data_IF_937804673585
#
_entry.id   IF_937804673585
#
_cell.length_a   1.000
_cell.length_b   1.000
_cell.length_c   1.000
_cell.angle_alpha   90.00
_cell.angle_beta   90.00
_cell.angle_gamma   90.00
#
_symmetry.space_group_name_H-M   'P 1'
#
loop_
_entity.id
_entity.type
_entity.pdbx_description
1 polymer ?
#
# COMPACT_ATOMS: atom_id res chain seq x y z
N UNK A 1 -28.66 -10.23 -6.90
CA UNK A 1 -27.99 -9.21 -7.10
C UNK A 1 -28.28 -7.92 -7.31
N UNK A 2 -28.39 -6.90 -6.68
CA UNK A 2 -28.79 -5.55 -7.09
C UNK A 2 -27.60 -5.10 -8.18
N UNK A 3 -28.14 -4.10 -9.09
CA UNK A 3 -27.11 -3.79 -10.16
C UNK A 3 -25.88 -2.69 -9.05
N UNK A 4 -25.89 -2.23 -7.54
CA UNK A 4 -25.07 -2.05 -7.10
C UNK A 4 -23.97 -3.10 -6.65
N UNK A 5 -24.34 -3.76 -5.85
CA UNK A 5 -24.01 -5.31 -5.30
C UNK A 5 -22.99 -5.73 -6.56
N UNK A 6 -23.20 -5.85 -7.43
CA UNK A 6 -22.19 -5.91 -8.36
C UNK A 6 -21.16 -5.38 -9.15
N UNK A 7 -21.73 -4.17 -8.93
CA UNK A 7 -20.74 -2.82 -8.80
C UNK A 7 -19.57 -2.99 -8.00
N UNK A 8 -19.83 -2.70 -6.40
CA UNK A 8 -19.62 -2.52 -5.18
C UNK A 8 -18.41 -4.29 -5.21
N UNK A 9 -19.10 -5.55 -5.75
CA UNK A 9 -18.41 -6.35 -5.90
C UNK A 9 -16.99 -6.42 -6.62
N UNK A 10 -17.57 -5.92 -7.85
CA UNK A 10 -16.05 -5.65 -8.95
C UNK A 10 -15.47 -4.91 -8.79
N UNK A 11 -15.81 -3.68 -8.10
CA UNK A 11 -14.75 -2.56 -7.35
C UNK A 11 -13.74 -3.08 -6.16
N UNK A 12 -14.74 -3.60 -5.47
CA UNK A 12 -13.68 -4.46 -4.45
C UNK A 12 -12.20 -5.80 -4.97
N UNK A 13 -12.87 -6.07 -5.78
CA UNK A 13 -11.93 -7.10 -6.78
C UNK A 13 -11.10 -6.47 -6.85
N UNK A 14 -11.73 -5.44 -8.02
CA UNK A 14 -10.14 -4.71 -8.59
C UNK A 14 -9.17 -4.41 -7.01
N UNK A 15 -9.92 -3.65 -6.78
CA UNK A 15 -8.79 -2.83 -5.68
C UNK A 15 -8.19 -4.12 -4.79
N UNK A 16 -8.45 -5.45 -4.53
CA UNK A 16 -7.75 -6.34 -4.30
C UNK A 16 -6.68 -7.14 -4.86
N UNK A 17 -7.01 -7.38 -6.07
CA UNK A 17 -6.21 -7.54 -7.06
C UNK A 17 -4.77 -6.76 -7.73
N UNK A 18 -5.29 -5.71 -7.31
CA UNK A 18 -3.43 -4.76 -7.51
C UNK A 18 -3.14 -4.36 -6.42
N UNK A 19 -3.75 -4.44 -5.21
CA UNK A 19 -2.98 -4.37 -4.13
C UNK A 19 -2.08 -5.78 -3.41
N UNK A 20 -2.84 -6.93 -3.79
CA UNK A 20 -1.83 -8.42 -4.16
C UNK A 20 -0.86 -8.42 -4.92
N UNK A 21 -1.43 -7.48 -6.43
CA UNK A 21 -0.30 -7.16 -7.24
C UNK A 21 0.80 -6.98 -6.90
N UNK A 22 0.74 -5.29 -6.14
CA UNK A 22 1.36 -4.73 -5.57
C UNK A 22 2.12 -4.98 -4.70
N UNK A 23 1.73 -5.92 -3.75
CA UNK A 23 2.45 -6.78 -2.75
C UNK A 23 3.87 -7.81 -3.13
N UNK A 24 3.21 -8.62 -3.93
CA UNK A 24 3.76 -9.17 -4.65
C UNK A 24 4.81 -8.98 -5.33
N UNK A 25 4.92 -7.57 -5.97
CA UNK A 25 5.75 -7.25 -7.04
C UNK A 25 7.05 -6.91 -5.41
N UNK A 26 6.23 -6.29 -4.74
CA UNK A 26 6.98 -5.30 -3.62
C UNK A 26 8.05 -6.50 -3.14
N UNK A 27 7.49 -8.17 -2.58
CA UNK A 27 8.01 -8.74 -1.95
C UNK A 27 9.23 -9.15 -2.95
N UNK A 28 9.17 -9.54 -4.16
CA UNK A 28 10.17 -9.81 -5.58
C UNK A 28 10.96 -9.04 -5.50
N UNK A 29 10.87 -7.70 -5.56
CA UNK A 29 11.71 -6.61 -5.83
C UNK A 29 12.66 -6.83 -4.14
N UNK A 30 12.14 -6.58 -2.63
CA UNK A 30 12.82 -6.47 -2.11
C UNK A 30 13.59 -7.95 -1.99
N UNK A 31 13.43 -8.98 -1.81
CA UNK A 31 14.46 -10.36 -1.92
C UNK A 31 15.18 -10.06 -3.50
N UNK A 32 15.04 -9.03 -4.40
CA UNK A 32 15.71 -9.22 -5.53
C UNK A 32 16.47 -8.05 -4.83
N UNK A 33 16.57 -6.90 -4.36
CA UNK A 33 17.45 -6.15 -3.59
C UNK A 33 18.36 -6.62 -2.39
N UNK A 34 18.18 -7.78 -1.98
CA UNK A 34 18.91 -8.51 -0.85
C UNK A 34 20.39 -8.75 -1.45
N UNK A 35 20.63 -9.03 -2.82
CA UNK A 35 21.83 -9.54 -3.21
C UNK A 35 22.44 -8.60 -3.51
N UNK A 36 22.18 -7.40 -3.13
CA UNK A 36 23.30 -6.30 -3.03
C UNK A 36 23.85 -5.92 -2.29
N UNK A 37 25.17 -6.07 -2.02
CA UNK A 37 26.14 -5.44 -0.48
C UNK A 37 25.64 -3.99 -0.60
N UNK A 38 25.02 -2.91 -0.20
CA UNK A 38 24.84 -1.92 0.06
C UNK A 38 23.52 -1.50 1.18
N UNK A 39 24.07 -0.84 2.23
CA UNK A 39 23.38 -0.40 3.25
C UNK A 39 21.65 0.66 3.30
N UNK A 40 21.90 1.14 2.16
CA UNK A 40 20.47 1.72 1.56
C UNK A 40 19.88 0.78 0.76
N UNK A 41 20.13 -0.32 -0.04
CA UNK A 41 19.71 -1.29 -0.51
C UNK A 41 18.86 -2.38 0.32
N UNK A 42 19.91 -2.72 1.55
CA UNK A 42 19.33 -3.47 2.20
C UNK A 42 17.85 -2.66 3.23
N UNK A 43 18.30 -1.60 3.46
CA UNK A 43 17.49 -0.77 4.39
C UNK A 43 15.90 -0.61 2.95
N UNK A 44 16.17 -0.23 2.02
CA UNK A 44 15.07 -0.15 1.34
C UNK A 44 14.47 -1.74 0.85
N UNK A 45 14.98 -2.83 1.00
CA UNK A 45 14.92 -3.96 0.91
C UNK A 45 13.67 -5.06 2.08
N UNK A 46 13.50 -4.36 3.29
CA UNK A 46 13.13 -4.44 4.30
C UNK A 46 11.59 -3.34 4.59
N UNK A 47 11.47 -2.39 3.76
CA UNK A 47 10.45 -1.81 3.70
C UNK A 47 9.58 -2.45 3.06
N UNK A 48 10.41 -2.61 1.25
CA UNK A 48 9.93 -3.70 0.73
C UNK A 48 8.84 -4.79 0.65
N UNK A 49 9.68 -5.57 1.98
CA UNK A 49 9.41 -7.08 2.19
C UNK A 49 8.29 -7.17 2.83
N UNK A 50 8.35 -5.89 4.41
CA UNK A 50 7.55 -6.12 5.38
C UNK A 50 5.87 -5.61 4.74
N UNK A 51 6.05 -4.28 4.13
CA UNK A 51 5.01 -3.77 3.14
C UNK A 51 4.21 -4.60 2.56
N UNK A 52 5.47 -5.10 1.51
CA UNK A 52 4.78 -6.16 0.36
C UNK A 52 3.68 -6.91 0.91
N UNK A 53 4.37 -7.82 1.73
CA UNK A 53 3.43 -8.75 2.68
C UNK A 53 2.32 -8.50 3.30
N UNK A 54 2.34 -7.30 3.89
CA UNK A 54 1.07 -6.56 4.95
C UNK A 54 0.03 -6.68 3.58
N UNK A 55 0.34 -5.65 2.64
CA UNK A 55 -0.54 -5.28 0.91
C UNK A 55 -0.79 -6.82 0.52
N UNK A 56 0.10 -7.54 0.25
CA UNK A 56 -0.21 -9.28 -0.49
C UNK A 56 -1.13 -9.70 0.27
N UNK A 57 -1.17 -9.69 1.78
CA UNK A 57 -2.09 -10.13 2.83
C UNK A 57 -3.45 -9.53 2.62
N UNK A 58 -3.17 -7.94 2.99
CA UNK A 58 -4.69 -7.42 2.94
C UNK A 58 -5.51 -7.50 1.37
N UNK A 59 -4.76 -7.85 0.22
CA UNK A 59 -5.11 -7.61 -1.04
C UNK A 59 -6.07 -9.09 -1.47
N UNK A 60 -5.13 -10.57 -0.75
CA UNK A 60 -5.47 -11.52 -1.30
C UNK A 60 -6.49 -12.15 -0.35
N UNK A 61 -6.67 -12.11 1.05
CA UNK A 61 -8.06 -12.46 1.71
C UNK A 61 -9.44 -12.37 1.23
N UNK A 62 -9.44 -11.32 0.70
CA UNK A 62 -10.66 -10.69 -0.02
C UNK A 62 -11.00 -11.54 -1.26
N UNK A 63 -9.97 -11.90 -1.95
CA UNK A 63 -9.86 -12.76 -2.74
C UNK A 63 -10.43 -14.14 -2.81
N UNK A 64 -9.84 -14.82 -1.57
CA UNK A 64 -10.17 -15.79 -1.31
C UNK A 64 -11.64 -16.25 -0.64
N UNK A 65 -11.77 -15.07 0.20
CA UNK A 65 -13.24 -14.98 0.88
C UNK A 65 -14.66 -14.80 -0.17
N UNK A 66 -13.96 -14.46 -1.30
CA UNK A 66 -15.27 -13.91 -2.30
C UNK A 66 -16.02 -12.86 -1.26
N UNK A 67 -15.94 -12.00 -0.46
CA UNK A 67 -17.00 -11.34 0.10
C UNK A 67 -16.93 -10.40 -0.11
N UNK A 68 -18.66 -9.84 -0.08
CA UNK A 68 -19.08 -8.43 -0.88
C UNK A 68 -18.60 -7.52 0.55
N UNK A 69 -18.10 -6.32 0.45
CA UNK A 69 -17.76 -5.44 1.50
C UNK A 69 -19.03 -4.90 2.40
N UNK A 70 -19.08 -4.31 3.18
CA UNK A 70 -19.98 -3.42 3.72
C UNK A 70 -19.43 -1.90 2.80
N UNK A 71 -19.77 -1.22 2.09
CA UNK A 71 -19.38 -0.04 1.17
C UNK A 71 -19.30 0.92 2.18
N UNK A 72 -19.81 1.27 3.48
CA UNK A 72 -19.87 2.12 3.97
C UNK A 72 -18.62 2.13 5.19
N UNK A 73 -18.20 0.89 5.88
CA UNK A 73 -17.06 0.52 5.77
C UNK A 73 -15.88 0.42 5.62
N UNK A 74 -16.10 0.21 4.38
CA UNK A 74 -14.36 0.14 3.36
C UNK A 74 -14.04 1.67 2.79
N UNK A 75 -15.30 2.20 2.39
CA UNK A 75 -14.77 4.17 2.32
C UNK A 75 -13.87 4.31 3.35
N UNK A 76 -14.60 4.16 4.65
CA UNK A 76 -13.88 5.15 5.73
C UNK A 76 -12.84 4.78 6.51
N UNK A 77 -12.47 3.39 5.40
CA UNK A 77 -10.93 2.93 5.87
C UNK A 77 -10.02 3.42 4.94
N UNK A 78 -10.60 3.58 3.62
CA UNK A 78 -10.05 4.28 3.16
C UNK A 78 -9.43 5.13 2.80
N UNK A 79 -10.11 6.21 3.18
CA UNK A 79 -9.89 7.64 3.64
C UNK A 79 -9.27 7.56 5.07
N UNK A 80 -9.28 6.79 5.81
CA UNK A 80 -8.68 6.44 6.98
C UNK A 80 -7.23 6.43 6.31
N UNK A 81 -7.00 5.67 6.13
CA UNK A 81 -5.30 4.84 5.17
C UNK A 81 -4.82 6.06 4.10
N UNK A 82 -5.70 6.97 3.88
CA UNK A 82 -5.20 7.94 2.79
C UNK A 82 -4.81 8.87 3.92
N UNK A 83 -4.99 9.11 4.25
CA UNK A 83 -4.47 10.35 5.64
C UNK A 83 -3.49 10.13 6.27
N UNK A 84 -3.44 8.68 6.79
CA UNK A 84 -1.87 8.02 7.45
C UNK A 84 -1.21 8.36 6.47
N UNK A 85 -1.22 7.82 4.94
CA UNK A 85 -0.50 7.89 4.15
C UNK A 85 0.40 9.26 4.09
N UNK A 86 -0.23 10.18 4.12
CA UNK A 86 0.45 11.30 4.39
C UNK A 86 1.55 11.59 5.53
N UNK A 87 0.37 11.24 6.63
CA UNK A 87 1.49 11.28 7.38
C UNK A 87 2.97 10.15 7.70
N UNK A 88 2.54 8.69 6.71
CA UNK A 88 4.01 8.04 6.37
C UNK A 88 4.91 8.53 5.62
N UNK A 89 4.08 9.46 4.50
CA UNK A 89 5.24 9.84 3.46
C UNK A 89 5.80 11.30 4.01
N UNK A 90 5.34 12.15 4.72
CA UNK A 90 6.09 13.08 6.04
C UNK A 90 7.20 12.55 6.65
N UNK A 91 7.11 11.42 7.31
CA UNK A 91 8.08 10.47 8.03
C UNK A 91 8.95 10.10 7.00
N UNK A 92 9.06 9.25 5.80
CA UNK A 92 9.67 9.09 4.69
C UNK A 92 10.74 9.92 4.24
N UNK A 93 10.22 11.24 3.89
CA UNK A 93 10.84 12.10 3.31
C UNK A 93 11.78 12.78 4.73
N UNK A 94 11.34 13.04 5.70
CA UNK A 94 12.18 13.67 7.08
C UNK A 94 13.30 12.42 6.97
N UNK A 95 13.22 11.20 6.93
CA UNK A 95 14.14 10.43 6.87
C UNK A 95 15.66 10.52 5.87
N UNK A 96 14.41 10.51 4.44
CA UNK A 96 15.49 10.86 3.50
C UNK A 96 16.52 12.04 3.31
N UNK A 97 15.78 12.94 4.02
CA UNK A 97 16.22 14.66 4.34
C UNK A 97 17.71 14.31 5.53
N UNK A 98 17.61 13.12 6.59
CA UNK A 98 18.91 12.72 7.76
C UNK A 98 19.84 11.99 7.14
N UNK A 99 20.15 12.29 5.85
CA UNK A 99 21.20 11.65 5.32
C UNK A 99 22.89 12.39 5.81
N UNK A 100 23.29 13.32 6.34
CA UNK A 100 24.05 13.99 7.31
C UNK A 100 24.02 13.57 8.75
N UNK A 101 22.59 12.99 9.29
CA UNK A 101 22.90 12.25 10.77
C UNK A 101 23.20 11.52 11.14
N UNK A 102 22.26 10.20 10.13
CA UNK A 102 22.32 8.28 10.59
C UNK A 102 22.30 7.59 9.12
N UNK A 103 23.55 8.44 8.18
CA UNK A 103 23.59 7.51 6.87
C UNK A 103 22.72 6.36 6.20
N UNK A 104 23.24 5.90 5.43
CA UNK A 104 22.71 5.64 4.46
C UNK A 104 21.47 4.54 4.14
N UNK A 105 21.89 3.71 5.49
CA UNK A 105 20.37 2.65 5.87
C UNK A 105 19.66 3.89 6.30
N UNK A 106 19.24 5.31 7.18
CA UNK A 106 17.92 5.99 7.44
C UNK A 106 17.27 6.15 6.08
N UNK A 107 18.35 6.92 5.39
CA UNK A 107 17.99 7.55 3.70
C UNK A 107 16.93 6.37 2.93
N UNK A 108 17.84 5.04 3.18
CA UNK A 108 16.93 3.84 2.23
C UNK A 108 15.54 2.70 2.57
N UNK A 109 15.59 3.47 4.03
CA UNK A 109 14.05 3.10 4.76
C UNK A 109 13.20 4.51 4.65
N UNK A 110 13.63 5.72 4.19
CA UNK A 110 13.20 6.74 4.16
C UNK A 110 12.41 6.81 2.62
N UNK A 111 13.23 5.95 1.15
CA UNK A 111 12.92 5.63 -0.08
C UNK A 111 12.06 4.57 0.02
N UNK A 112 12.21 3.86 0.94
CA UNK A 112 10.97 2.70 1.10
C UNK A 112 9.27 2.66 1.11
N UNK A 113 9.68 3.75 2.19
CA UNK A 113 8.27 4.53 3.05
C UNK A 113 7.61 5.63 2.26
N UNK A 114 8.86 6.09 1.54
CA UNK A 114 7.85 7.41 0.55
C UNK A 114 7.28 6.27 -1.12
N UNK A 115 8.39 4.98 -1.23
CA UNK A 115 7.86 4.84 -2.39
C UNK A 115 6.24 3.82 -2.22
N UNK A 116 6.54 3.00 -1.32
CA UNK A 116 5.08 2.65 -0.67
C UNK A 116 4.13 3.75 -0.32
N UNK A 117 4.32 4.47 0.70
CA UNK A 117 3.24 5.30 1.16
C UNK A 117 2.56 6.40 -0.37
N UNK A 118 3.61 6.51 -1.22
CA UNK A 118 3.20 7.40 -2.71
C UNK A 118 2.26 6.77 -3.31
N UNK A 119 2.49 4.93 -3.41
CA UNK A 119 1.50 3.78 -4.15
C UNK A 119 0.16 4.07 -3.36
N UNK A 120 0.34 3.95 -1.97
CA UNK A 120 -0.72 3.76 -0.91
C UNK A 120 -1.86 5.22 -0.97
N UNK A 121 -1.13 5.66 -0.84
CA UNK A 121 -1.63 7.22 -0.93
C UNK A 121 -2.92 7.54 -2.14
N UNK A 122 -2.00 7.25 -3.24
CA UNK A 122 -3.26 7.46 -4.68
C UNK A 122 -4.64 6.21 -4.76
N UNK A 123 -3.89 4.98 -4.03
CA UNK A 123 -4.30 4.41 -4.47
C UNK A 123 -5.47 4.22 -3.50
N UNK A 124 -5.38 4.69 -2.07
CA UNK A 124 -6.62 4.47 -0.63
C UNK A 124 -7.55 5.75 -1.45
N UNK A 125 -6.79 6.77 -1.74
CA UNK A 125 -7.50 8.24 -2.15
C UNK A 125 -8.53 7.36 -2.98
N UNK A 126 -7.97 7.08 -4.29
CA UNK A 126 -9.03 6.51 -5.33
C UNK A 126 -9.77 5.54 -4.97
N UNK A 127 -9.67 5.06 -4.57
CA UNK A 127 -11.03 3.95 -4.05
C UNK A 127 -11.52 4.71 -3.27
N UNK A 128 -10.96 5.15 -2.44
CA UNK A 128 -12.00 5.60 -1.14
C UNK A 128 -12.91 6.34 -1.88
N UNK A 129 -12.81 7.51 -2.76
CA UNK A 129 -13.80 8.17 -3.90
C UNK A 129 -14.64 7.37 -4.15
N UNK A 130 -14.14 6.40 -5.31
CA UNK A 130 -14.71 5.74 -5.79
C UNK A 130 -16.28 5.02 -4.87
N UNK A 131 -15.81 4.29 -4.21
CA UNK A 131 -16.93 3.97 -3.08
C UNK A 131 -17.94 5.32 -2.18
N UNK A 132 -17.45 6.01 -2.26
CA UNK A 132 -17.88 7.10 -2.17
C UNK A 132 -19.19 7.94 -2.82
N UNK A 133 -18.82 8.08 -4.21
CA UNK A 133 -19.72 8.40 -4.84
C UNK A 133 -20.51 6.41 -5.58
N UNK A 134 -20.84 5.71 -5.01
CA UNK A 134 -21.70 4.94 -5.33
C UNK A 134 -22.87 4.54 -4.44
N UNK A 135 -23.99 4.91 -5.16
CA UNK A 135 -25.52 5.39 -4.34
C UNK A 135 -25.71 4.01 -3.66
N UNK A 136 -26.53 3.95 -2.71
CA UNK A 136 -26.86 2.84 -1.93
C UNK A 136 -28.53 2.11 -2.77
#
# INVERSE_FOLDING_TARGET
MSKNTIEISFLHRQLAIILTSWGLTSIVMGVTLLFFDVEFLRSLSIQFLIWGAVNFLLGIFPLIRNSVPNRKRLYKILLINSFLDVIYLIVGILLVLQIFFQGESAVGHGFGVVVQGLFLLVFDTYYGLKFKTLED
#
